data_IF_021528447994
#
_entry.id   IF_021528447994
#
_cell.length_a   1.000
_cell.length_b   1.000
_cell.length_c   1.000
_cell.angle_alpha   90.00
_cell.angle_beta   90.00
_cell.angle_gamma   90.00
#
_symmetry.space_group_name_H-M   'P 1'
#
loop_
_entity.id
_entity.type
_entity.pdbx_description
1 polymer ?
#
# COMPACT_ATOMS: atom_id res chain seq x y z
N UNK A 1 -31.16 -39.11 20.52
CA UNK A 1 -30.55 -38.63 19.30
C UNK A 1 -29.69 -37.42 20.47
N UNK A 2 -28.50 -37.17 20.63
CA UNK A 2 -27.61 -35.93 21.45
C UNK A 2 -27.90 -34.84 19.96
N UNK A 3 -28.21 -33.84 19.65
CA UNK A 3 -27.41 -32.81 18.89
C UNK A 3 -26.45 -31.84 19.26
N UNK A 4 -25.40 -32.69 19.17
CA UNK A 4 -23.98 -31.82 18.97
C UNK A 4 -23.87 -30.85 17.88
N UNK A 5 -24.58 -29.92 18.60
CA UNK A 5 -24.29 -28.72 17.92
C UNK A 5 -22.76 -28.02 18.21
N UNK A 6 -22.49 -27.92 16.84
CA UNK A 6 -20.24 -27.72 16.72
C UNK A 6 -20.21 -25.94 17.76
N UNK A 7 -19.51 -26.64 19.09
CA UNK A 7 -19.48 -25.53 19.69
C UNK A 7 -18.85 -24.20 19.05
N UNK A 8 -19.44 -23.25 18.52
CA UNK A 8 -19.00 -21.47 17.64
C UNK A 8 -18.40 -20.94 19.03
N UNK A 9 -18.38 -21.77 20.24
CA UNK A 9 -17.42 -20.34 20.96
C UNK A 9 -15.97 -20.30 20.75
N UNK A 10 -15.09 -21.66 20.20
CA UNK A 10 -13.88 -21.32 19.82
C UNK A 10 -13.58 -20.37 18.64
N UNK A 11 -13.98 -20.69 17.97
CA UNK A 11 -14.31 -20.02 16.44
C UNK A 11 -14.26 -18.49 16.98
N UNK A 12 -15.74 -18.12 17.52
CA UNK A 12 -15.61 -17.04 17.85
C UNK A 12 -14.50 -16.18 19.22
N UNK A 13 -13.76 -16.83 19.76
CA UNK A 13 -12.92 -16.80 20.58
C UNK A 13 -11.75 -16.15 19.63
N UNK A 14 -11.23 -16.93 18.40
CA UNK A 14 -10.10 -17.01 17.73
C UNK A 14 -10.40 -15.68 16.98
N UNK A 15 -11.82 -15.13 16.62
CA UNK A 15 -12.31 -13.99 15.62
C UNK A 15 -12.25 -12.38 16.44
N UNK A 16 -12.09 -12.52 17.71
CA UNK A 16 -12.23 -11.47 18.69
C UNK A 16 -10.36 -11.75 18.99
N UNK A 17 -9.90 -12.61 19.13
CA UNK A 17 -8.50 -12.22 19.29
C UNK A 17 -7.72 -11.92 18.44
N UNK A 18 -8.17 -12.18 16.87
CA UNK A 18 -7.54 -11.91 15.62
C UNK A 18 -7.89 -10.48 15.76
N UNK A 19 -9.06 -9.71 15.99
CA UNK A 19 -9.47 -8.71 15.87
C UNK A 19 -8.99 -7.28 16.79
N UNK A 20 -8.52 -8.28 18.46
CA UNK A 20 -7.44 -7.79 19.45
C UNK A 20 -5.99 -7.28 18.73
N UNK A 21 -5.95 -8.05 18.07
CA UNK A 21 -4.44 -8.43 17.78
C UNK A 21 -3.92 -6.88 16.46
N UNK A 22 -4.82 -7.20 15.86
CA UNK A 22 -5.33 -5.81 14.70
C UNK A 22 -5.19 -4.18 15.28
N UNK A 23 -6.17 -4.65 16.14
CA UNK A 23 -6.53 -2.98 16.78
C UNK A 23 -5.23 -2.61 17.66
N UNK A 24 -4.45 -3.37 18.32
CA UNK A 24 -3.23 -3.40 19.18
C UNK A 24 -2.38 -2.79 17.93
N UNK A 25 -2.21 -3.27 17.08
CA UNK A 25 -1.35 -3.23 16.00
C UNK A 25 -1.30 -1.62 14.95
N UNK A 26 -2.46 -1.07 15.04
CA UNK A 26 -2.92 -0.46 14.47
C UNK A 26 -2.58 0.96 15.84
N UNK A 27 -2.95 0.34 16.85
CA UNK A 27 -2.70 1.50 17.97
C UNK A 27 -1.30 1.45 17.87
N UNK A 28 0.03 0.79 18.09
CA UNK A 28 0.99 0.87 18.25
C UNK A 28 1.61 1.58 17.16
N UNK A 29 1.47 1.46 15.82
CA UNK A 29 1.78 2.09 14.64
C UNK A 29 1.16 3.22 14.75
N UNK A 30 0.21 4.17 14.89
CA UNK A 30 -0.61 5.38 15.70
C UNK A 30 0.55 5.77 16.62
N UNK A 31 0.61 5.34 17.40
CA UNK A 31 1.89 5.44 18.68
C UNK A 31 3.09 6.37 18.04
N UNK A 32 3.65 5.18 16.90
CA UNK A 32 4.86 5.52 16.71
C UNK A 32 5.18 6.84 15.46
N UNK A 33 3.61 6.48 14.88
CA UNK A 33 3.89 7.99 14.01
C UNK A 33 3.53 9.10 14.56
N UNK A 34 3.21 8.99 16.01
CA UNK A 34 2.50 10.58 16.12
C UNK A 34 3.70 10.98 17.61
N UNK A 35 4.59 10.05 18.14
CA UNK A 35 5.35 10.64 19.04
C UNK A 35 6.73 10.18 18.31
N UNK A 36 7.34 9.22 17.69
CA UNK A 36 8.46 8.59 17.48
C UNK A 36 9.06 9.27 16.15
N UNK A 37 8.54 9.22 15.18
CA UNK A 37 8.55 9.07 13.99
C UNK A 37 8.93 11.11 13.43
N UNK A 38 7.83 11.74 14.23
CA UNK A 38 8.49 13.56 14.43
C UNK A 38 9.73 13.57 14.99
N UNK A 39 10.01 13.19 16.32
CA UNK A 39 11.35 13.45 17.01
C UNK A 39 12.46 13.06 16.41
N UNK A 40 12.23 11.85 15.44
CA UNK A 40 13.18 11.80 14.10
C UNK A 40 13.44 12.23 13.27
N UNK A 41 11.89 13.24 12.55
CA UNK A 41 12.22 14.13 11.58
C UNK A 41 12.53 15.25 11.65
N UNK A 42 13.28 15.67 12.94
CA UNK A 42 13.76 16.60 14.02
C UNK A 42 15.03 16.32 13.34
N UNK A 43 15.54 15.17 13.42
CA UNK A 43 17.39 14.90 13.65
C UNK A 43 17.87 14.17 12.41
N UNK A 44 17.05 13.60 11.45
CA UNK A 44 17.43 13.00 10.19
C UNK A 44 16.65 13.41 9.06
N UNK A 45 17.28 13.82 7.63
CA UNK A 45 17.30 14.04 6.88
C UNK A 45 16.97 12.73 5.60
N UNK A 46 16.51 13.08 4.84
CA UNK A 46 16.07 11.48 4.22
C UNK A 46 17.15 11.15 3.01
N UNK A 47 17.51 10.32 3.34
CA UNK A 47 18.97 9.57 3.43
C UNK A 47 19.74 8.83 4.09
N UNK A 48 19.72 9.66 5.36
CA UNK A 48 20.19 9.49 6.83
C UNK A 48 19.54 7.99 7.44
N UNK A 49 21.14 7.73 8.11
CA UNK A 49 21.78 6.24 8.80
C UNK A 49 21.66 6.47 10.14
N UNK A 50 20.69 6.29 11.05
CA UNK A 50 21.02 6.79 12.91
C UNK A 50 20.69 5.56 13.45
N UNK A 51 21.69 4.75 14.15
CA UNK A 51 21.60 3.56 15.08
C UNK A 51 20.88 2.60 14.50
N UNK A 52 20.67 2.58 13.19
CA UNK A 52 20.33 1.59 12.06
C UNK A 52 18.95 1.51 11.92
N UNK A 53 18.52 2.52 11.78
CA UNK A 53 17.47 3.45 11.41
C UNK A 53 17.73 4.29 10.08
N UNK A 54 16.71 3.99 9.04
CA UNK A 54 17.32 4.86 7.76
C UNK A 54 15.77 5.42 7.78
N UNK A 55 15.64 6.83 7.12
CA UNK A 55 15.10 7.60 6.71
C UNK A 55 15.08 7.80 5.08
N UNK A 56 13.92 7.15 4.76
CA UNK A 56 13.94 7.09 2.54
C UNK A 56 12.35 7.37 2.54
N UNK A 57 12.67 7.94 0.75
CA UNK A 57 11.66 8.60 0.00
C UNK A 57 11.44 7.69 -0.68
N UNK A 58 9.77 7.57 -0.70
CA UNK A 58 9.44 6.61 -1.12
C UNK A 58 8.22 7.21 -2.52
N UNK A 59 7.54 6.11 -3.48
CA UNK A 59 6.91 7.41 -4.52
C UNK A 59 5.78 6.25 -4.77
N UNK A 60 4.28 6.89 -4.55
CA UNK A 60 3.52 6.15 -4.78
C UNK A 60 2.26 6.27 -6.08
N UNK A 61 2.50 5.81 -7.45
CA UNK A 61 1.97 5.85 -7.95
C UNK A 61 0.80 5.22 -7.70
N UNK A 62 -0.46 6.55 -8.82
CA UNK A 62 -1.83 6.11 -8.52
C UNK A 62 -2.87 6.31 -9.94
N UNK A 63 -3.37 5.81 -10.14
CA UNK A 63 -4.45 6.13 -11.27
C UNK A 63 -5.29 6.98 -11.14
N UNK A 64 -5.60 8.03 -11.66
CA UNK A 64 -6.69 8.94 -11.40
C UNK A 64 -8.01 9.17 -12.41
N UNK A 65 -8.04 8.68 -13.49
CA UNK A 65 -8.49 8.52 -14.17
C UNK A 65 -8.71 6.83 -14.74
N UNK A 66 -9.94 6.19 -14.52
CA UNK A 66 -9.75 5.12 -14.79
C UNK A 66 -10.48 4.69 -16.25
N UNK A 67 -11.69 5.70 -16.86
CA UNK A 67 -12.14 6.00 -17.93
C UNK A 67 -10.70 5.91 -18.97
N UNK A 68 -10.41 7.42 -18.70
CA UNK A 68 -9.21 7.59 -19.87
C UNK A 68 -7.98 6.47 -19.66
N UNK A 69 -7.67 5.63 -18.83
CA UNK A 69 -7.00 4.34 -18.62
C UNK A 69 -7.28 3.45 -19.48
N UNK A 70 -8.68 3.11 -19.10
CA UNK A 70 -8.93 1.67 -19.92
C UNK A 70 -9.03 2.22 -21.41
N UNK A 71 -9.43 3.15 -21.37
CA UNK A 71 -9.08 3.56 -23.32
C UNK A 71 -7.67 3.63 -23.98
N UNK A 72 -6.65 4.25 -22.99
CA UNK A 72 -5.64 4.18 -22.85
C UNK A 72 -4.74 2.75 -23.08
N UNK A 73 -5.21 1.74 -22.63
CA UNK A 73 -5.65 0.02 -22.86
C UNK A 73 -5.68 -0.32 -23.97
N UNK A 74 -7.13 -0.13 -24.47
CA UNK A 74 -7.49 -0.06 -25.57
C UNK A 74 -6.47 0.14 -26.97
N UNK A 75 -5.98 1.29 -26.70
CA UNK A 75 -5.35 2.06 -27.94
C UNK A 75 -4.12 1.02 -28.24
N UNK A 76 -3.83 0.44 -26.99
CA UNK A 76 -2.29 -0.49 -26.41
C UNK A 76 -2.40 -1.73 -27.49
N UNK A 77 -3.50 -2.14 -27.87
CA UNK A 77 -4.28 -3.31 -27.62
C UNK A 77 -4.17 -4.41 -26.40
N UNK A 78 -3.83 -3.92 -24.87
CA UNK A 78 -3.77 -4.82 -24.32
C UNK A 78 -5.26 -5.22 -23.47
N UNK A 79 -4.95 -6.35 -23.12
CA UNK A 79 -6.65 -6.84 -22.30
C UNK A 79 -6.72 -6.46 -20.93
N UNK A 80 -7.44 -5.44 -20.74
CA UNK A 80 -8.02 -4.62 -19.14
C UNK A 80 -8.66 -5.61 -18.28
N UNK A 81 -8.40 -6.85 -18.81
CA UNK A 81 -8.62 -7.84 -17.93
C UNK A 81 -7.45 -8.33 -17.24
N UNK A 82 -6.32 -8.34 -17.49
CA UNK A 82 -5.24 -8.62 -17.22
C UNK A 82 -4.93 -7.36 -16.12
N UNK A 83 -4.87 -6.53 -15.95
CA UNK A 83 -5.07 -5.03 -15.52
C UNK A 83 -5.96 -5.45 -14.19
N UNK A 84 -7.09 -6.10 -13.83
CA UNK A 84 -8.26 -5.61 -13.25
C UNK A 84 -8.02 -5.45 -11.71
N UNK A 85 -6.99 -4.66 -11.13
CA UNK A 85 -6.58 -3.80 -10.29
C UNK A 85 -5.55 -3.28 -10.90
N UNK A 86 -5.72 -1.86 -11.69
CA UNK A 86 -4.71 -0.86 -12.32
C UNK A 86 -3.62 -0.49 -11.50
N UNK A 87 -3.04 -1.80 -11.84
CA UNK A 87 -1.49 -1.71 -10.61
C UNK A 87 -1.09 -0.57 -11.77
N UNK A 88 -0.53 0.49 -11.06
CA UNK A 88 0.01 2.00 -11.73
C UNK A 88 1.45 1.36 -12.67
N UNK A 89 2.31 0.38 -11.60
CA UNK A 89 3.23 0.11 -12.70
C UNK A 89 3.20 -0.70 -13.98
N UNK A 90 2.00 -1.83 -13.86
CA UNK A 90 1.45 -2.71 -14.64
C UNK A 90 0.90 -1.72 -16.19
N UNK A 91 0.20 -0.71 -15.74
CA UNK A 91 -0.38 0.15 -16.82
C UNK A 91 0.86 0.63 -17.33
N UNK A 92 1.49 1.45 -16.99
CA UNK A 92 2.86 2.14 -17.61
C UNK A 92 3.20 1.20 -18.50
N UNK A 93 3.93 -0.05 -17.91
CA UNK A 93 4.24 -1.03 -18.79
C UNK A 93 3.83 -1.35 -19.89
N UNK A 94 2.19 -1.61 -20.28
CA UNK A 94 1.54 -1.87 -20.80
C UNK A 94 1.55 -0.55 -22.21
N UNK A 95 1.55 0.47 -21.66
CA UNK A 95 1.50 1.53 -22.28
C UNK A 95 2.71 2.28 -23.28
N UNK A 96 3.75 1.92 -22.34
CA UNK A 96 4.93 1.66 -22.89
C UNK A 96 5.18 1.64 -24.57
N UNK A 97 5.91 2.84 -25.18
CA UNK A 97 6.33 2.53 -26.48
C UNK A 97 4.87 2.90 -27.64
N UNK A 98 3.82 2.55 -26.78
CA UNK A 98 2.42 2.93 -28.14
C UNK A 98 2.35 4.67 -28.47
N UNK A 99 3.36 5.41 -27.46
CA UNK A 99 3.31 6.90 -27.89
C UNK A 99 1.78 7.69 -27.28
N UNK A 100 0.84 6.94 -26.43
CA UNK A 100 0.47 7.51 -25.19
C UNK A 100 0.75 7.43 -24.27
N UNK A 101 1.20 9.04 -23.33
CA UNK A 101 1.63 9.40 -22.17
C UNK A 101 0.88 9.03 -20.86
N UNK A 102 1.72 8.08 -20.42
CA UNK A 102 0.77 7.71 -19.20
C UNK A 102 0.82 8.63 -17.60
N UNK A 103 1.55 9.81 -18.13
CA UNK A 103 1.46 10.71 -17.10
C UNK A 103 0.36 11.77 -16.59
N UNK A 104 -0.72 11.38 -17.73
CA UNK A 104 -2.08 12.52 -18.18
C UNK A 104 -2.86 11.32 -16.75
N UNK A 105 -2.82 10.18 -16.44
CA UNK A 105 -3.94 9.11 -16.01
C UNK A 105 -3.05 8.87 -14.30
N UNK A 106 -2.14 8.74 -14.32
CA UNK A 106 -1.13 9.17 -13.01
C UNK A 106 -0.68 10.27 -12.30
N UNK A 107 -1.23 9.82 -11.15
CA UNK A 107 -0.79 10.89 -10.22
C UNK A 107 0.44 10.02 -9.40
N UNK A 108 1.29 10.84 -8.64
CA UNK A 108 2.63 9.97 -7.69
C UNK A 108 2.73 10.99 -6.93
N UNK A 109 2.12 10.20 -5.93
CA UNK A 109 2.64 10.89 -4.37
C UNK A 109 3.45 10.44 -3.65
N UNK A 110 4.55 10.98 -3.37
CA UNK A 110 5.82 11.51 -2.99
C UNK A 110 5.65 11.32 -0.89
N UNK A 111 6.02 10.23 -0.70
CA UNK A 111 6.26 10.17 0.95
C UNK A 111 7.34 9.75 1.11
N UNK A 112 7.67 9.97 2.48
CA UNK A 112 8.69 9.45 3.20
C UNK A 112 8.27 8.26 4.34
N UNK A 113 9.59 7.34 4.96
CA UNK A 113 9.39 6.20 5.83
C UNK A 113 10.56 6.03 6.59
N UNK A 114 10.92 5.59 7.36
CA UNK A 114 11.92 4.77 8.80
C UNK A 114 11.68 3.27 8.11
N UNK A 115 12.90 2.83 8.31
CA UNK A 115 13.22 1.40 7.54
C UNK A 115 14.55 1.07 8.25
N UNK A 116 14.55 -0.50 9.31
CA UNK A 116 15.22 -0.52 9.61
C UNK A 116 16.72 -0.89 8.82
N UNK A 117 17.93 -0.48 8.75
CA UNK A 117 19.08 -0.88 8.15
C UNK A 117 19.69 -2.14 8.56
N UNK A 118 19.53 -3.21 7.54
CA UNK A 118 20.16 -4.82 7.42
C UNK A 118 21.69 -4.32 7.43
#
# INVERSE_FOLDING_TARGET
MADHGIGTSHPKALVKMRNALIRLENVAKEARKQVVEPALDDEMDVGDNVAGVQRLEGERPTVTDNVAALEMLEDAGADPAEVVRINPRQFVDAVDGTGVDPSEVIDREKYTFYRRSE
#
